data_IF_596394329241
#
_entry.id   IF_596394329241
#
_cell.length_a   1.000
_cell.length_b   1.000
_cell.length_c   1.000
_cell.angle_alpha   90.00
_cell.angle_beta   90.00
_cell.angle_gamma   90.00
#
_symmetry.space_group_name_H-M   'P 1'
#
loop_
_entity.id
_entity.type
_entity.pdbx_description
1 polymer ?
#
# COMPACT_ATOMS: atom_id res chain seq x y z
N UNK A 1 12.32 -21.79 22.18
CA UNK A 1 11.30 -21.38 21.21
C UNK A 1 10.81 -20.30 21.10
N UNK A 2 11.55 -19.38 20.53
CA UNK A 2 11.27 -17.82 20.48
C UNK A 2 11.49 -17.24 18.84
N UNK A 3 11.16 -17.67 17.72
CA UNK A 3 10.83 -17.33 16.81
C UNK A 3 9.20 -17.10 16.34
N UNK A 4 8.11 -17.16 16.97
CA UNK A 4 6.87 -17.06 16.91
C UNK A 4 6.70 -15.51 16.43
N UNK A 5 7.14 -14.89 17.51
CA UNK A 5 6.89 -13.38 17.51
C UNK A 5 7.03 -12.32 16.17
N UNK A 6 7.65 -12.56 15.62
CA UNK A 6 8.43 -11.41 14.36
C UNK A 6 7.35 -11.68 13.10
N UNK A 7 7.09 -13.11 13.09
CA UNK A 7 5.56 -13.35 11.72
C UNK A 7 4.31 -12.39 12.17
N UNK A 8 3.99 -12.32 13.09
CA UNK A 8 2.68 -11.74 13.41
C UNK A 8 3.21 -9.86 13.49
N UNK A 9 3.98 -9.57 14.03
CA UNK A 9 4.37 -8.71 13.95
C UNK A 9 4.60 -7.51 12.74
N UNK A 10 5.25 -8.47 11.83
CA UNK A 10 5.44 -8.31 9.59
C UNK A 10 3.78 -8.47 9.45
N UNK A 11 2.70 -9.39 10.05
CA UNK A 11 1.63 -9.73 9.45
C UNK A 11 0.62 -8.78 9.76
N UNK A 12 0.66 -8.30 11.12
CA UNK A 12 -0.13 -7.04 11.84
C UNK A 12 0.17 -5.51 11.02
N UNK A 13 1.06 -5.08 10.35
CA UNK A 13 1.59 -4.34 9.80
C UNK A 13 1.75 -4.50 8.27
N UNK A 14 1.55 -5.45 7.87
CA UNK A 14 0.85 -5.92 6.57
C UNK A 14 -0.34 -5.50 6.07
N UNK A 15 -1.40 -6.14 7.10
CA UNK A 15 -3.24 -5.84 7.41
C UNK A 15 -3.83 -4.54 6.88
N UNK A 16 -2.79 -3.21 7.69
CA UNK A 16 -3.37 -2.21 7.63
C UNK A 16 -2.67 -1.51 6.18
N UNK A 17 -1.78 -1.70 5.95
CA UNK A 17 -1.13 -1.06 5.00
C UNK A 17 -1.63 -1.53 3.36
N UNK A 18 -2.21 -3.09 3.19
CA UNK A 18 -3.10 -3.38 2.48
C UNK A 18 -4.17 -2.98 2.16
N UNK A 19 -5.15 -2.38 3.11
CA UNK A 19 -5.98 -1.87 3.12
C UNK A 19 -6.59 -0.65 2.22
N UNK A 20 -5.00 0.58 3.16
CA UNK A 20 -4.72 1.85 2.31
C UNK A 20 -3.97 1.39 0.74
N UNK A 21 -3.13 0.83 0.48
CA UNK A 21 -2.86 -0.19 -0.52
C UNK A 21 -3.77 -0.12 -1.72
N UNK A 22 -4.95 -0.80 -1.62
CA UNK A 22 -5.72 -0.93 -2.20
C UNK A 22 -6.93 0.05 -2.12
N UNK A 23 -7.08 1.01 -1.35
CA UNK A 23 -8.37 1.80 -1.60
C UNK A 23 -6.95 2.71 -2.39
N UNK A 24 -5.86 3.08 -2.39
CA UNK A 24 -4.92 4.34 -2.81
C UNK A 24 -4.93 3.34 -4.57
N UNK A 25 -4.96 2.28 -4.81
CA UNK A 25 -4.91 1.91 -5.95
C UNK A 25 -6.25 2.32 -6.78
N UNK A 26 -7.14 1.38 -6.20
CA UNK A 26 -8.49 1.59 -7.14
C UNK A 26 -8.64 3.43 -7.07
N UNK A 27 -7.88 4.08 -6.22
CA UNK A 27 -8.75 5.64 -6.27
C UNK A 27 -7.47 5.85 -7.34
N UNK A 28 -6.41 5.47 -7.37
CA UNK A 28 -5.81 5.64 -8.70
C UNK A 28 -6.29 5.21 -10.14
N UNK A 29 -6.88 3.66 -10.36
CA UNK A 29 -7.31 3.36 -11.11
C UNK A 29 -8.66 4.32 -11.81
N UNK A 30 -9.15 5.12 -10.71
CA UNK A 30 -10.53 5.65 -10.90
C UNK A 30 -10.00 7.10 -12.01
N UNK A 31 -8.44 6.83 -12.13
CA UNK A 31 -7.81 8.45 -12.36
C UNK A 31 -7.62 9.70 -11.27
N UNK A 32 -7.26 9.68 -10.13
CA UNK A 32 -7.13 10.40 -8.95
C UNK A 32 -5.43 10.25 -8.94
N UNK A 33 -4.90 11.57 -8.83
CA UNK A 33 -3.58 11.98 -8.58
C UNK A 33 -2.91 11.25 -7.50
N UNK A 34 -1.79 11.11 -7.55
CA UNK A 34 -1.15 10.03 -6.91
C UNK A 34 -0.81 11.30 -5.08
N UNK A 35 -0.80 12.68 -5.41
CA UNK A 35 -0.48 13.75 -4.29
C UNK A 35 -2.15 13.45 -3.69
N UNK A 36 -3.04 13.23 -4.63
CA UNK A 36 -4.48 13.63 -3.98
C UNK A 36 -4.92 12.25 -2.78
N UNK A 37 -4.19 11.07 -3.80
CA UNK A 37 -4.34 9.91 -2.31
C UNK A 37 -3.41 9.73 -1.51
N UNK A 38 -2.37 10.10 -1.63
CA UNK A 38 -1.94 10.54 -0.39
C UNK A 38 -1.92 11.44 0.58
N UNK A 39 -2.53 12.16 0.30
CA UNK A 39 -3.14 13.66 1.59
C UNK A 39 -4.30 12.58 1.86
N UNK A 40 -5.89 11.87 1.14
CA UNK A 40 -6.38 11.20 1.85
C UNK A 40 -6.33 10.01 2.56
N UNK A 41 -5.16 9.19 2.33
CA UNK A 41 -4.99 8.39 3.22
C UNK A 41 -3.45 8.41 4.13
N UNK A 42 -3.27 9.51 4.44
CA UNK A 42 -2.26 10.31 4.82
C UNK A 42 -1.33 9.44 5.04
N UNK A 43 -0.39 9.03 3.88
CA UNK A 43 0.63 8.12 3.43
C UNK A 43 1.42 9.09 2.32
N UNK A 44 2.68 8.51 2.74
CA UNK A 44 3.91 9.33 1.49
C UNK A 44 3.18 9.00 -0.04
N UNK A 45 3.60 9.81 -0.72
CA UNK A 45 3.20 9.57 -2.47
C UNK A 45 4.22 9.08 -2.91
N UNK A 46 5.47 9.24 -2.08
CA UNK A 46 6.57 7.61 -2.19
C UNK A 46 5.84 5.78 -2.12
N UNK A 47 5.31 6.03 -0.92
CA UNK A 47 4.34 4.96 -0.83
C UNK A 47 3.31 4.52 -2.01
N UNK A 48 2.44 5.74 -2.04
CA UNK A 48 1.65 5.26 -3.28
C UNK A 48 2.04 5.05 -4.32
N UNK A 49 3.67 5.41 -4.94
CA UNK A 49 4.32 5.30 -6.26
C UNK A 49 4.83 3.78 -5.84
N UNK A 50 5.43 3.63 -5.08
CA UNK A 50 5.42 2.18 -4.82
C UNK A 50 4.51 0.89 -5.31
N UNK A 51 3.18 1.52 -4.72
CA UNK A 51 2.52 0.81 -4.59
C UNK A 51 1.33 0.51 -6.30
N UNK A 52 1.61 1.55 -6.80
CA UNK A 52 1.03 1.76 -8.29
C UNK A 52 2.24 0.68 -9.35
N UNK A 53 3.52 0.81 -8.89
CA UNK A 53 4.86 0.32 -9.72
C UNK A 53 4.74 -0.77 -9.29
N UNK A 54 4.57 -1.32 -7.93
CA UNK A 54 4.41 -2.79 -7.76
C UNK A 54 3.02 -3.34 -8.09
N UNK A 55 1.57 -2.45 -8.34
CA UNK A 55 0.68 -3.47 -8.83
C UNK A 55 0.90 -3.70 -10.70
N UNK A 56 1.24 -2.40 -10.74
CA UNK A 56 1.02 -2.53 -12.72
C UNK A 56 2.52 -3.39 -13.13
N UNK A 57 3.91 -3.18 -12.35
CA UNK A 57 4.98 -3.89 -13.07
C UNK A 57 4.35 -5.80 -12.59
N UNK A 58 3.38 -5.94 -12.16
CA UNK A 58 3.04 -7.59 -12.43
C UNK A 58 2.56 -7.99 -13.49
N UNK A 59 1.96 -6.79 -14.76
CA UNK A 59 1.64 -6.88 -15.87
C UNK A 59 2.86 -6.76 -16.90
N UNK A 60 3.21 -8.17 -16.96
CA UNK A 60 4.46 -8.43 -18.22
C UNK A 60 4.04 -9.62 -18.71
#
# INVERSE_FOLDING_TARGET
MQRQGLFAFHNRKKGEWKKAKETALSMAEDGMDVERIARLIKVSEDDVRKWIDENFCVVK
#
